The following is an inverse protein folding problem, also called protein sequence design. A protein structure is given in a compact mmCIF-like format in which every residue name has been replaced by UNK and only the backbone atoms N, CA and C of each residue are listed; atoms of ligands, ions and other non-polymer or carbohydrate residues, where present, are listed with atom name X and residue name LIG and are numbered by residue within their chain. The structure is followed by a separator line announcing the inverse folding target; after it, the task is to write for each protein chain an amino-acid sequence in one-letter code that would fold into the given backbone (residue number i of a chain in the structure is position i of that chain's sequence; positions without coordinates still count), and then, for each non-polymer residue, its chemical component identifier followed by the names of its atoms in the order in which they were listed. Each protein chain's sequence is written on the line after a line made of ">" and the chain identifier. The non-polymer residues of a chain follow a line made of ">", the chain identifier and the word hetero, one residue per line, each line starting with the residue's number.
data_IF_659826819702
#
_entry.id   IF_659826819702
#
_cell.length_a   1.000
_cell.length_b   1.000
_cell.length_c   1.000
_cell.angle_alpha   90.00
_cell.angle_beta   90.00
_cell.angle_gamma   90.00
#
_symmetry.space_group_name_H-M   'P 1'
#
loop_
_entity.id
_entity.type
_entity.pdbx_description
1 polymer ?
#
# COMPACT_ATOMS: atom_id res chain seq x y z
N UNK A 1 -39.51 45.71 -64.94
CA UNK A 1 -39.41 46.55 -63.74
C UNK A 1 -38.29 47.15 -62.93
N UNK A 2 -37.74 48.18 -62.83
CA UNK A 2 -36.56 49.07 -62.62
C UNK A 2 -36.50 49.37 -61.30
N UNK A 3 -35.11 50.12 -60.58
CA UNK A 3 -33.92 50.74 -61.03
C UNK A 3 -33.05 50.92 -60.36
N UNK A 4 -31.85 50.73 -61.13
CA UNK A 4 -30.55 51.15 -60.46
C UNK A 4 -30.40 52.19 -60.46
N UNK A 5 -30.44 53.11 -59.22
CA UNK A 5 -29.30 54.77 -59.25
C UNK A 5 -28.84 54.93 -58.05
N UNK A 6 -27.64 55.25 -58.04
CA UNK A 6 -26.35 55.52 -57.32
C UNK A 6 -26.88 57.13 -57.38
N UNK A 7 -26.82 57.87 -56.35
CA UNK A 7 -26.20 59.36 -55.98
C UNK A 7 -25.54 59.44 -54.92
N UNK A 8 -24.51 60.21 -55.33
CA UNK A 8 -22.95 60.60 -54.79
C UNK A 8 -23.69 62.41 -53.37
N UNK A 9 -22.98 62.93 -52.76
CA UNK A 9 -22.49 63.72 -52.93
C UNK A 9 -23.40 64.54 -51.30
N UNK A 10 -22.66 65.09 -50.15
CA UNK A 10 -21.43 65.59 -49.53
C UNK A 10 -21.91 66.19 -48.11
N UNK A 11 -21.08 66.30 -46.76
CA UNK A 11 -20.55 67.03 -45.87
C UNK A 11 -21.22 68.37 -45.54
N UNK A 12 -21.85 68.56 -44.55
CA UNK A 12 -21.33 68.73 -43.13
C UNK A 12 -21.28 69.29 -41.86
N UNK A 13 -21.40 69.16 -40.63
CA UNK A 13 -21.32 69.55 -39.61
C UNK A 13 -22.82 69.86 -38.81
N UNK A 14 -23.10 69.50 -37.96
CA UNK A 14 -23.39 69.77 -36.57
C UNK A 14 -23.23 68.61 -35.42
N UNK A 15 -22.14 68.54 -34.79
CA UNK A 15 -22.44 69.11 -33.10
C UNK A 15 -22.94 68.44 -31.83
N UNK A 16 -22.57 67.67 -31.36
CA UNK A 16 -23.44 67.06 -30.45
C UNK A 16 -22.81 65.72 -30.00
N UNK A 17 -21.89 66.29 -28.95
CA UNK A 17 -20.57 65.62 -28.12
C UNK A 17 -21.93 64.95 -26.63
N UNK A 18 -22.26 63.61 -26.63
CA UNK A 18 -22.31 62.97 -25.14
C UNK A 18 -22.07 61.68 -25.13
N UNK A 19 -20.87 61.56 -24.52
CA UNK A 19 -20.05 60.77 -24.17
C UNK A 19 -21.11 60.25 -22.82
N UNK A 20 -21.41 58.77 -23.03
CA UNK A 20 -22.14 57.87 -21.85
C UNK A 20 -21.01 57.26 -22.16
N UNK A 21 -20.30 56.94 -21.33
CA UNK A 21 -18.94 55.76 -20.69
C UNK A 21 -19.54 55.48 -19.58
N UNK A 22 -20.10 53.66 -19.89
CA UNK A 22 -20.53 52.70 -18.52
C UNK A 22 -19.83 51.48 -19.04
N UNK A 23 -18.51 51.70 -18.91
CA UNK A 23 -17.49 50.01 -18.98
C UNK A 23 -17.32 49.91 -17.65
N UNK A 24 -17.73 48.41 -16.96
CA UNK A 24 -17.94 48.51 -15.82
C UNK A 24 -16.08 47.79 -15.26
N UNK A 25 -15.61 48.86 -14.71
CA UNK A 25 -14.35 48.85 -14.28
C UNK A 25 -14.24 47.64 -13.35
N UNK A 26 -13.30 46.58 -13.84
CA UNK A 26 -13.10 46.02 -12.85
C UNK A 26 -12.14 46.07 -12.00
N UNK A 27 -12.35 45.62 -10.47
CA UNK A 27 -11.73 46.19 -9.00
C UNK A 27 -9.96 45.77 -9.39
N UNK A 28 -9.10 46.82 -8.92
CA UNK A 28 -8.31 46.47 -9.18
C UNK A 28 -7.47 45.57 -8.02
N UNK A 29 -6.76 45.15 -7.55
CA UNK A 29 -6.09 43.87 -7.11
C UNK A 29 -5.57 44.77 -5.64
N UNK A 30 -5.34 45.94 -5.33
CA UNK A 30 -5.35 46.47 -4.53
C UNK A 30 -6.77 46.81 -3.59
N UNK A 31 -7.22 47.03 -4.37
CA UNK A 31 -9.00 47.12 -4.03
C UNK A 31 -9.26 46.17 -3.50
N UNK A 32 -9.36 44.69 -4.09
CA UNK A 32 -9.49 43.30 -3.53
C UNK A 32 -8.65 42.92 -2.09
N UNK A 33 -7.64 43.83 -2.63
CA UNK A 33 -6.34 43.29 -1.00
C UNK A 33 -6.99 44.19 0.49
N UNK A 34 -7.79 45.31 -0.13
CA UNK A 34 -8.48 45.84 0.74
C UNK A 34 -9.42 45.48 1.46
N UNK A 35 -10.59 44.93 0.75
CA UNK A 35 -11.62 44.17 1.26
C UNK A 35 -11.20 43.38 2.07
N UNK A 36 -10.24 42.36 1.80
CA UNK A 36 -9.53 41.21 3.09
C UNK A 36 -8.90 42.16 4.24
N UNK A 37 -8.60 43.46 3.98
CA UNK A 37 -7.80 44.07 5.35
C UNK A 37 -8.77 44.75 6.61
N UNK A 38 -10.10 44.02 6.29
CA UNK A 38 -11.09 44.74 7.32
C UNK A 38 -11.70 43.62 8.55
N UNK A 39 -10.79 42.96 9.19
CA UNK A 39 -10.88 42.31 10.27
C UNK A 39 -10.03 42.77 11.45
N UNK A 40 -10.33 43.55 12.15
CA UNK A 40 -9.55 44.30 13.39
C UNK A 40 -10.76 45.14 13.96
N UNK A 41 -11.27 44.68 15.00
CA UNK A 41 -11.63 44.90 16.15
C UNK A 41 -12.59 44.01 17.31
N UNK A 42 -11.84 43.50 18.55
CA UNK A 42 -13.03 42.87 19.52
C UNK A 42 -12.94 41.29 19.12
N UNK A 43 -11.63 40.39 19.15
CA UNK A 43 -11.46 39.75 20.31
C UNK A 43 -10.92 38.41 20.20
N UNK A 44 -9.34 38.29 20.72
CA UNK A 44 -8.16 37.72 20.59
C UNK A 44 -8.76 36.49 21.98
N UNK A 45 -8.16 35.40 22.32
CA UNK A 45 -7.33 34.83 22.82
C UNK A 45 -6.34 33.71 21.77
N UNK A 46 -5.06 33.77 21.44
CA UNK A 46 -4.59 32.70 21.83
C UNK A 46 -4.29 31.81 20.49
N UNK A 47 -3.16 32.59 19.77
CA UNK A 47 -2.14 31.41 19.04
C UNK A 47 -1.55 30.16 19.97
N UNK A 48 -2.10 29.18 20.01
CA UNK A 48 -0.95 28.33 20.22
C UNK A 48 -0.25 27.46 19.09
N UNK A 49 0.90 28.36 19.00
CA UNK A 49 1.68 27.78 17.88
C UNK A 49 1.80 26.18 18.61
N UNK A 50 1.91 24.93 17.65
CA UNK A 50 2.17 23.40 17.69
C UNK A 50 0.55 23.20 17.60
N UNK A 51 0.36 23.05 16.46
CA UNK A 51 -0.82 21.99 15.87
C UNK A 51 -0.15 20.44 16.37
N UNK A 52 -0.31 19.50 17.11
CA UNK A 52 0.01 18.28 16.88
C UNK A 52 -0.50 17.70 15.60
N UNK A 53 -0.31 17.18 15.35
CA UNK A 53 -0.85 15.98 13.81
C UNK A 53 -2.20 15.94 14.01
N UNK A 54 -3.11 16.80 13.35
CA UNK A 54 -4.55 16.47 13.47
C UNK A 54 -4.75 15.65 11.99
N UNK A 55 -5.20 13.84 11.66
CA UNK A 55 -5.63 13.26 11.21
C UNK A 55 -6.16 13.94 9.83
N UNK A 56 -5.58 14.22 8.61
CA UNK A 56 -6.12 15.12 7.81
C UNK A 56 -7.15 14.43 7.74
N UNK A 57 -8.55 15.87 7.32
CA UNK A 57 -10.03 15.21 7.02
C UNK A 57 -10.11 14.86 5.77
N UNK A 58 -11.00 13.82 6.03
CA UNK A 58 -11.51 12.64 4.96
C UNK A 58 -10.92 13.61 3.38
N UNK A 59 -11.94 14.53 3.50
CA UNK A 59 -12.51 15.47 2.33
C UNK A 59 -10.62 15.93 1.81
N UNK A 60 -10.03 16.42 2.59
CA UNK A 60 -8.41 16.44 2.00
C UNK A 60 -7.78 15.33 1.55
N UNK A 61 -7.83 14.42 2.12
CA UNK A 61 -7.91 13.26 1.52
C UNK A 61 -7.67 13.01 -0.05
N UNK A 62 -8.96 13.39 0.05
CA UNK A 62 -10.04 12.83 -1.28
C UNK A 62 -9.17 13.98 -2.31
N UNK A 63 -9.48 15.20 -1.87
CA UNK A 63 -8.85 16.17 -3.12
C UNK A 63 -7.20 16.06 -3.34
N UNK A 64 -6.30 15.94 -2.43
CA UNK A 64 -4.71 15.18 -2.48
C UNK A 64 -5.12 14.14 -3.27
N UNK A 65 -5.77 13.00 -3.17
CA UNK A 65 -5.67 11.69 -4.05
C UNK A 65 -5.91 12.08 -5.44
N UNK A 66 -7.19 12.28 -5.65
CA UNK A 66 -7.08 13.27 -6.97
C UNK A 66 -6.58 13.91 -7.18
N UNK A 67 -5.66 15.10 -6.75
CA UNK A 67 -4.71 15.84 -7.51
C UNK A 67 -3.53 15.31 -7.73
N UNK A 68 -3.29 14.17 -7.03
CA UNK A 68 -1.78 12.83 -7.05
C UNK A 68 -1.88 12.13 -8.79
N UNK A 69 -3.20 11.27 -8.55
CA UNK A 69 -3.88 10.61 -10.31
C UNK A 69 -3.60 11.64 -11.39
N UNK A 70 -4.11 12.92 -10.92
CA UNK A 70 -4.06 13.78 -12.34
C UNK A 70 -2.68 14.07 -12.96
N UNK A 71 -1.69 15.01 -11.46
CA UNK A 71 -0.78 15.22 -11.76
C UNK A 71 0.35 14.23 -12.38
N UNK A 72 -0.04 12.65 -11.75
CA UNK A 72 0.66 11.58 -12.02
C UNK A 72 1.90 12.15 -10.82
N UNK A 73 1.35 12.38 -9.72
CA UNK A 73 2.94 12.95 -8.18
C UNK A 73 2.41 11.30 -7.77
N UNK A 74 3.53 10.37 -8.08
CA UNK A 74 3.79 9.68 -7.23
C UNK A 74 4.09 9.94 -5.82
N UNK A 75 4.41 10.76 -5.40
CA UNK A 75 5.09 10.87 -3.37
C UNK A 75 3.91 11.45 -3.36
N UNK A 76 2.94 12.39 -3.51
CA UNK A 76 1.59 12.76 -3.00
C UNK A 76 1.07 11.73 -3.06
N UNK A 77 0.49 10.87 -3.90
CA UNK A 77 -0.33 9.96 -4.19
C UNK A 77 0.43 8.67 -2.90
N UNK A 78 1.47 8.41 -2.58
CA UNK A 78 2.18 7.70 -1.43
C UNK A 78 1.90 8.29 -0.31
N UNK A 79 1.81 9.71 0.36
CA UNK A 79 1.43 10.14 1.51
C UNK A 79 -0.17 9.60 1.93
N UNK A 80 -0.50 10.18 0.77
CA UNK A 80 -2.02 9.87 0.81
C UNK A 80 -2.41 8.11 1.01
N UNK A 81 -1.51 7.18 0.62
CA UNK A 81 -1.59 5.75 0.69
C UNK A 81 -1.18 5.28 2.22
N UNK A 82 -0.27 6.15 2.45
CA UNK A 82 0.18 6.00 3.85
C UNK A 82 -1.20 5.97 4.89
N UNK A 83 -2.31 6.93 4.43
CA UNK A 83 -3.83 7.27 5.62
C UNK A 83 -4.03 5.32 5.73
N UNK A 84 -4.44 4.80 6.63
CA UNK A 84 -4.84 3.58 7.43
C UNK A 84 -6.71 3.63 7.99
N UNK A 85 -6.79 4.70 8.06
CA UNK A 85 -8.12 4.77 8.45
C UNK A 85 -8.94 3.98 7.60
N UNK A 86 -9.52 3.46 7.71
CA UNK A 86 -10.68 2.45 6.56
C UNK A 86 -12.04 3.80 6.35
N UNK A 87 -12.68 4.34 7.06
CA UNK A 87 -13.36 5.31 6.69
C UNK A 87 -13.27 5.95 5.82
N UNK A 88 -11.97 6.45 6.20
CA UNK A 88 -11.46 8.31 5.26
C UNK A 88 -11.02 7.33 3.47
N UNK A 89 -10.60 6.08 3.80
CA UNK A 89 -10.22 5.09 2.36
C UNK A 89 -11.36 4.63 1.88
N UNK A 90 -12.51 4.18 2.28
CA UNK A 90 -13.53 4.26 1.89
C UNK A 90 -14.31 5.30 0.82
N UNK A 91 -14.35 6.49 1.89
CA UNK A 91 -14.85 7.41 1.10
C UNK A 91 -14.12 8.34 0.26
N UNK A 92 -13.43 8.53 0.31
CA UNK A 92 -12.43 8.75 -0.84
C UNK A 92 -11.99 8.42 -2.23
N UNK A 93 -12.12 6.44 -2.20
CA UNK A 93 -13.05 5.79 -2.96
C UNK A 93 -13.71 6.10 -3.83
N UNK A 94 -14.65 6.22 -2.95
CA UNK A 94 -16.36 6.16 -3.25
C UNK A 94 -16.31 7.49 -4.67
N UNK A 95 -15.97 8.50 -4.04
CA UNK A 95 -15.96 9.50 -4.67
C UNK A 95 -15.18 9.64 -6.25
N UNK A 96 -14.49 8.59 -6.10
CA UNK A 96 -13.24 8.89 -7.75
C UNK A 96 -14.18 8.74 -9.09
N UNK A 97 -14.12 9.30 -10.00
CA UNK A 97 -14.48 9.22 -11.35
C UNK A 97 -13.91 7.78 -12.28
N UNK A 98 -14.38 7.52 -12.83
CA UNK A 98 -14.08 6.04 -13.92
C UNK A 98 -12.63 6.36 -14.41
N UNK A 99 -11.88 7.23 -15.15
CA UNK A 99 -10.84 7.58 -14.97
C UNK A 99 -9.85 7.45 -13.72
N UNK A 100 -9.86 8.21 -13.07
CA UNK A 100 -9.12 8.02 -12.23
C UNK A 100 -9.04 6.97 -11.28
N UNK A 101 -10.16 6.14 -11.13
CA UNK A 101 -10.32 4.49 -10.72
C UNK A 101 -9.38 3.76 -11.65
N UNK A 102 -9.32 3.76 -12.54
CA UNK A 102 -8.36 3.36 -13.78
C UNK A 102 -7.32 3.53 -13.28
N UNK A 103 -6.17 4.96 -12.95
CA UNK A 103 -5.42 5.36 -13.11
C UNK A 103 -4.40 4.86 -11.45
N UNK A 104 -5.53 4.89 -10.15
CA UNK A 104 -5.40 4.70 -9.15
C UNK A 104 -5.52 2.85 -9.05
N UNK A 105 -6.15 1.88 -9.56
CA UNK A 105 -6.05 0.82 -9.98
C UNK A 105 -4.36 -0.05 -10.75
N UNK A 106 -4.02 0.42 -11.47
CA UNK A 106 -2.56 0.79 -11.74
C UNK A 106 -1.85 1.38 -11.61
N UNK A 107 -1.49 1.96 -10.62
CA UNK A 107 -1.05 2.42 -9.85
C UNK A 107 -0.73 1.98 -8.34
N UNK A 108 -2.07 1.41 -8.01
CA UNK A 108 -1.90 0.40 -7.01
C UNK A 108 -0.89 -0.99 -7.05
N UNK A 109 -0.99 -1.49 -8.63
CA UNK A 109 -1.06 -2.86 -9.27
C UNK A 109 0.77 -2.62 -8.93
N UNK A 110 1.37 -1.03 -9.64
CA UNK A 110 2.65 -1.06 -9.62
C UNK A 110 3.09 -1.41 -7.95
N UNK A 111 2.63 -0.38 -7.21
CA UNK A 111 3.46 -0.69 -6.03
C UNK A 111 3.30 -2.26 -5.12
N UNK A 112 1.88 -2.43 -5.58
CA UNK A 112 1.79 -3.96 -4.65
C UNK A 112 2.78 -5.32 -5.38
N UNK A 113 3.27 -4.48 -6.55
CA UNK A 113 4.51 -5.40 -6.84
C UNK A 113 5.48 -5.39 -6.32
N UNK A 114 5.97 -3.81 -5.45
CA UNK A 114 7.26 -3.70 -4.51
C UNK A 114 6.69 -4.39 -2.97
N UNK A 115 8.06 -4.24 -2.45
CA UNK A 115 7.75 -5.16 -0.97
C UNK A 115 8.18 -3.98 0.10
N UNK A 116 7.61 -4.28 1.24
CA UNK A 116 7.79 -3.43 2.35
C UNK A 116 6.72 -2.90 3.38
N UNK A 117 6.67 -1.85 3.86
CA UNK A 117 5.84 -0.89 4.68
C UNK A 117 4.87 -0.29 3.57
N UNK A 118 5.25 -0.19 2.74
CA UNK A 118 4.17 0.55 1.34
C UNK A 118 3.38 -0.27 0.81
N UNK A 119 3.19 -1.89 0.40
CA UNK A 119 2.54 -2.76 0.24
C UNK A 119 1.30 -3.09 1.34
N UNK A 120 2.07 -3.18 2.32
CA UNK A 120 0.80 -3.33 3.67
C UNK A 120 -0.16 -1.65 3.27
N UNK A 121 0.34 -0.56 3.23
CA UNK A 121 -0.77 0.54 3.01
C UNK A 121 -1.33 0.59 2.03
N UNK A 122 -1.07 0.00 0.70
CA UNK A 122 -1.46 -0.71 -0.66
C UNK A 122 -3.12 -1.03 -0.52
N UNK A 123 -2.61 -2.04 0.46
CA UNK A 123 -3.67 -3.37 0.31
C UNK A 123 -4.83 -2.83 0.84
N UNK A 124 -5.12 -2.30 1.59
CA UNK A 124 -6.81 -1.57 2.37
C UNK A 124 -7.44 -0.46 0.90
N UNK A 125 -6.75 0.26 0.37
CA UNK A 125 -6.57 0.77 -0.96
C UNK A 125 -7.43 0.23 -2.08
N UNK A 126 -6.33 -1.09 -2.50
CA UNK A 126 -6.85 -1.73 -3.51
C UNK A 126 -8.28 -2.59 -3.61
N UNK A 127 -8.32 -3.29 -1.75
CA UNK A 127 -9.42 -3.91 -1.79
C UNK A 127 -10.66 -2.91 -1.62
N UNK A 128 -10.54 -2.24 -1.12
CA UNK A 128 -11.47 -0.82 -1.21
C UNK A 128 -11.98 -0.28 -2.81
N UNK A 129 -11.01 0.06 -3.61
CA UNK A 129 -11.02 0.37 -5.28
C UNK A 129 -11.96 -1.05 -5.65
N UNK A 130 -11.50 -2.15 -5.83
CA UNK A 130 -11.67 -3.28 -6.15
C UNK A 130 -13.48 -3.54 -5.76
N UNK A 131 -13.79 -3.24 -4.45
CA UNK A 131 -15.23 -4.09 -3.51
C UNK A 131 -16.25 -2.33 -4.40
N UNK A 132 -15.67 -0.87 -4.58
CA UNK A 132 -16.98 -0.70 -4.71
C UNK A 132 -16.85 -0.13 -6.16
N UNK A 133 -15.93 -0.39 -6.78
CA UNK A 133 -15.69 -0.05 -8.12
C UNK A 133 -15.91 -1.39 -9.33
N UNK A 134 -15.91 -2.46 -8.66
CA UNK A 134 -16.00 -3.93 -9.27
C UNK A 134 -16.74 -3.87 -10.96
N UNK A 135 -17.83 -3.05 -11.07
CA UNK A 135 -18.67 -3.14 -12.67
C UNK A 135 -17.82 -2.23 -13.39
N UNK A 136 -17.77 -1.11 -12.90
CA UNK A 136 -16.72 -0.06 -13.79
C UNK A 136 -15.10 -0.52 -14.38
N UNK A 137 -14.67 -0.92 -13.86
CA UNK A 137 -13.69 -1.71 -13.47
C UNK A 137 -13.65 -2.88 -14.96
N UNK A 138 -14.34 -3.68 -14.50
CA UNK A 138 -14.74 -5.35 -15.10
C UNK A 138 -15.53 -4.48 -16.57
N UNK A 139 -15.91 -3.62 -16.63
CA UNK A 139 -16.39 -2.86 -18.11
C UNK A 139 -15.54 -2.63 -19.04
N UNK A 140 -14.25 -2.46 -18.90
CA UNK A 140 -13.15 -1.60 -19.65
C UNK A 140 -12.04 -3.07 -20.46
N UNK A 141 -12.00 -2.70 -21.27
CA UNK A 141 -11.55 -4.27 -21.54
C UNK A 141 -9.63 -4.40 -21.15
N UNK A 142 -9.00 -3.02 -20.98
CA UNK A 142 -7.96 -2.55 -20.75
C UNK A 142 -7.40 -3.39 -19.28
N UNK A 143 -8.77 -3.19 -18.74
CA UNK A 143 -8.21 -3.99 -16.57
C UNK A 143 -8.44 -5.36 -16.81
N UNK A 144 -8.55 -6.00 -17.92
CA UNK A 144 -8.96 -7.39 -18.20
C UNK A 144 -7.15 -7.74 -17.27
N UNK A 145 -6.33 -7.44 -18.24
CA UNK A 145 -5.11 -7.68 -18.26
C UNK A 145 -4.76 -7.55 -16.76
N UNK A 146 -4.83 -5.78 -16.11
CA UNK A 146 -4.30 -5.92 -15.14
C UNK A 146 -4.79 -6.51 -13.85
N UNK A 147 -5.93 -6.95 -13.86
CA UNK A 147 -6.44 -7.76 -13.05
C UNK A 147 -5.97 -9.34 -12.93
N UNK A 148 -5.92 -9.86 -13.88
CA UNK A 148 -5.19 -10.94 -14.28
C UNK A 148 -3.95 -11.11 -13.84
N UNK A 149 -2.85 -10.28 -14.09
CA UNK A 149 -1.58 -9.75 -13.44
C UNK A 149 -1.68 -9.81 -11.84
N UNK A 150 -2.29 -9.24 -11.71
CA UNK A 150 -2.75 -8.82 -10.05
C UNK A 150 -3.29 -9.84 -9.25
N UNK A 151 -3.95 -11.20 -10.15
CA UNK A 151 -4.40 -12.19 -9.57
C UNK A 151 -3.06 -13.16 -9.44
N UNK A 152 -2.03 -13.55 -10.56
CA UNK A 152 -1.24 -14.12 -10.26
C UNK A 152 0.13 -13.59 -9.46
N UNK A 153 0.51 -11.95 -9.29
CA UNK A 153 1.04 -11.50 -7.60
C UNK A 153 0.59 -11.93 -6.87
N UNK A 154 -1.00 -11.97 -6.42
CA UNK A 154 -1.39 -12.35 -5.12
C UNK A 154 -1.18 -14.17 -5.34
N UNK A 155 -1.30 -14.97 -6.41
CA UNK A 155 -0.44 -16.30 -6.06
C UNK A 155 0.67 -16.64 -5.74
N UNK A 156 1.63 -15.49 -6.70
CA UNK A 156 2.80 -15.94 -6.28
C UNK A 156 3.18 -15.73 -5.06
N UNK A 157 2.45 -14.68 -4.32
CA UNK A 157 3.19 -14.56 -2.90
C UNK A 157 2.60 -15.34 -1.88
N UNK A 158 1.39 -15.25 -2.43
CA UNK A 158 0.70 -16.92 -1.25
C UNK A 158 1.62 -17.95 -1.43
N UNK A 159 1.56 -18.79 -2.81
CA UNK A 159 2.89 -19.38 -2.95
C UNK A 159 4.12 -20.24 -1.49
N UNK A 160 4.59 -18.60 -1.86
CA UNK A 160 5.81 -18.55 -0.53
C UNK A 160 5.19 -18.72 1.07
N UNK A 161 3.71 -18.77 1.47
CA UNK A 161 3.65 -18.04 2.65
C UNK A 161 4.22 -19.69 3.50
N UNK A 162 4.01 -20.80 3.10
CA UNK A 162 4.16 -22.28 3.74
C UNK A 162 5.89 -21.99 4.17
N UNK A 163 6.69 -21.99 3.40
CA UNK A 163 8.07 -21.98 3.41
C UNK A 163 8.78 -20.96 4.17
N UNK A 164 7.48 -19.66 3.93
CA UNK A 164 8.11 -18.72 5.39
C UNK A 164 8.00 -18.95 6.67
N UNK A 165 6.83 -19.52 6.85
CA UNK A 165 6.14 -20.20 8.36
C UNK A 165 7.51 -21.40 8.76
N UNK A 166 7.77 -22.67 7.76
CA UNK A 166 8.62 -23.11 8.31
C UNK A 166 9.92 -22.35 8.52
N UNK A 167 10.45 -21.55 7.68
CA UNK A 167 11.31 -20.63 8.51
C UNK A 167 11.49 -19.94 9.77
N UNK A 168 10.11 -19.38 9.51
CA UNK A 168 10.28 -18.78 11.14
C UNK A 168 9.73 -19.42 12.55
N UNK A 169 9.28 -20.66 12.48
CA UNK A 169 9.64 -22.32 13.15
C UNK A 169 10.59 -22.07 13.66
N UNK A 170 11.70 -22.55 12.38
CA UNK A 170 13.09 -23.18 12.96
C UNK A 170 13.72 -21.72 13.05
N UNK A 171 13.59 -20.83 13.17
CA UNK A 171 14.22 -19.81 13.47
C UNK A 171 13.99 -19.56 15.24
N UNK A 172 12.28 -19.45 15.45
CA UNK A 172 12.12 -19.73 16.59
C UNK A 172 12.73 -20.86 17.94
N UNK A 173 12.99 -21.93 16.85
CA UNK A 173 13.73 -23.14 17.84
C UNK A 173 14.98 -22.56 17.82
N UNK A 174 15.37 -22.16 16.85
CA UNK A 174 16.83 -21.79 17.31
C UNK A 174 17.52 -20.61 17.90
N UNK A 175 16.12 -19.81 18.04
CA UNK A 175 16.90 -18.62 19.14
C UNK A 175 16.28 -19.13 20.65
N UNK A 176 15.26 -20.00 20.66
CA UNK A 176 15.40 -20.66 22.14
C UNK A 176 16.39 -21.70 22.48
N UNK A 177 17.05 -22.54 21.32
CA UNK A 177 18.46 -22.90 21.42
C UNK A 177 19.40 -22.12 22.31
N UNK A 178 19.47 -21.38 21.43
CA UNK A 178 20.55 -20.22 21.92
C UNK A 178 20.40 -19.74 23.25
N UNK A 179 19.20 -19.25 23.60
CA UNK A 179 19.08 -18.44 24.36
C UNK A 179 18.68 -19.49 26.28
N UNK A 180 18.78 -20.93 25.53
CA UNK A 180 19.02 -21.89 26.62
C UNK A 180 20.61 -22.07 27.22
N UNK A 181 21.45 -21.77 26.01
CA UNK A 181 23.03 -22.08 26.21
C UNK A 181 23.74 -20.86 27.16
N UNK A 182 23.08 -19.70 26.39
CA UNK A 182 23.68 -18.74 27.73
C UNK A 182 23.87 -18.93 29.37
N UNK A 183 23.13 -19.53 29.62
CA UNK A 183 22.82 -19.84 31.61
C UNK A 183 23.67 -20.88 31.74
N UNK A 184 24.47 -21.80 30.96
CA UNK A 184 25.42 -22.88 31.52
C UNK A 184 26.98 -22.20 31.42
N UNK A 185 27.14 -21.30 31.21
CA UNK A 185 28.63 -20.72 31.34
C UNK A 185 29.06 -20.35 32.94
N UNK A 186 28.53 -20.93 34.05
CA UNK A 186 28.88 -20.92 35.37
C UNK A 186 29.03 -22.55 35.36
N UNK A 187 29.00 -23.11 34.86
CA UNK A 187 29.70 -24.81 34.67
C UNK A 187 31.08 -24.94 34.56
N UNK A 188 31.84 -24.80 35.97
CA UNK A 188 33.15 -25.28 35.64
C UNK A 188 33.76 -26.42 34.40
N UNK A 189 34.16 -26.04 33.82
CA UNK A 189 34.89 -27.07 32.31
C UNK A 189 36.09 -27.36 33.42
N UNK A 190 36.06 -28.80 33.96
CA UNK A 190 36.98 -29.43 34.08
C UNK A 190 38.25 -30.26 33.20
N UNK A 191 38.94 -30.15 33.18
CA UNK A 191 39.78 -30.55 31.53
C UNK A 191 39.64 -32.32 31.95
N UNK A 192 38.83 -33.06 31.00
CA UNK A 192 39.02 -34.16 31.05
C UNK A 192 40.20 -34.30 30.04
N UNK A 193 41.38 -35.29 31.01
CA UNK A 193 42.68 -35.73 30.86
C UNK A 193 42.86 -36.99 30.46
N UNK A 194 42.61 -37.51 28.82
CA UNK A 194 42.98 -39.54 29.03
C UNK A 194 44.18 -39.34 28.65
N UNK A 195 44.59 -40.08 29.43
CA UNK A 195 46.00 -40.99 30.09
C UNK A 195 45.59 -42.41 29.12
N UNK A 196 46.11 -41.87 27.72
CA UNK A 196 46.30 -43.33 27.13
C UNK A 196 47.46 -44.46 27.55
N UNK A 197 46.51 -45.48 28.53
CA UNK A 197 47.42 -46.59 29.65
C UNK A 197 47.49 -47.89 28.55
N UNK A 198 48.72 -47.98 27.75
CA UNK A 198 48.90 -48.74 26.82
C UNK A 198 50.04 -49.27 27.37
N UNK A 199 49.22 -50.15 28.54
CA UNK A 199 49.62 -51.71 29.08
C UNK A 199 48.78 -52.95 28.36
N UNK A 200 49.71 -53.06 27.59
CA UNK A 200 49.43 -54.55 26.73
C UNK A 200 49.86 -55.75 28.13
N UNK A 201 49.28 -56.00 28.81
CA UNK A 201 49.08 -57.54 29.37
C UNK A 201 48.23 -58.33 28.92
N UNK A 202 48.26 -59.63 28.51
CA UNK A 202 47.89 -61.09 27.95
C UNK A 202 46.91 -61.35 29.42
N UNK A 203 45.85 -62.13 29.08
CA UNK A 203 45.15 -63.22 29.03
C UNK A 203 43.87 -63.20 28.90
N UNK A 204 43.89 -64.43 28.14
CA UNK A 204 42.65 -65.47 27.85
C UNK A 204 41.49 -65.15 28.95
N UNK A 205 40.31 -65.89 28.61
CA UNK A 205 39.25 -66.13 28.22
C UNK A 205 38.11 -66.38 27.78
N UNK A 206 37.84 -67.71 26.78
CA UNK A 206 36.98 -67.70 25.63
C UNK A 206 35.44 -67.61 26.84
N UNK A 207 34.16 -67.51 26.52
CA UNK A 207 33.44 -67.84 26.44
C UNK A 207 32.32 -68.18 24.87
N UNK A 208 31.40 -68.94 24.65
CA UNK A 208 30.86 -68.67 23.27
C UNK A 208 29.56 -69.41 23.33
N UNK A 209 28.14 -68.63 23.06
CA UNK A 209 27.12 -69.07 22.49
C UNK A 209 26.51 -68.24 21.69
N UNK A 210 26.26 -68.43 20.45
CA UNK A 210 25.21 -68.27 19.47
C UNK A 210 23.56 -68.77 20.00
N UNK A 211 22.68 -67.86 20.01
CA UNK A 211 21.20 -69.06 20.38
C UNK A 211 20.45 -67.86 19.09
N UNK A 212 20.24 -68.13 18.35
CA UNK A 212 19.09 -68.03 17.08
C UNK A 212 17.63 -68.34 17.67
N UNK A 213 17.06 -67.67 17.72
CA UNK A 213 15.72 -68.05 17.76
C UNK A 213 14.56 -67.43 17.06
N UNK A 214 14.38 -67.92 16.36
CA UNK A 214 13.25 -67.44 14.94
C UNK A 214 11.89 -68.26 15.65
N UNK A 215 11.11 -67.36 15.20
CA UNK A 215 9.66 -67.90 15.35
C UNK A 215 8.55 -67.18 15.27
N UNK A 216 8.62 -67.21 13.86
CA UNK A 216 6.98 -67.12 12.82
C UNK A 216 5.92 -66.88 13.98
N UNK A 217 4.61 -66.13 13.57
CA UNK A 217 3.72 -66.22 12.71
C UNK A 217 3.02 -65.14 12.34
N UNK A 218 2.16 -65.27 11.05
CA UNK A 218 0.95 -64.93 10.13
C UNK A 218 0.42 -64.00 11.19
N UNK A 219 -0.40 -63.31 9.90
CA UNK A 219 -1.58 -63.13 10.10
C UNK A 219 -2.03 -61.87 9.07
N UNK A 220 -3.25 -61.84 8.01
CA UNK A 220 -3.33 -61.44 7.09
C UNK A 220 -4.60 -60.56 7.39
N UNK A 221 -5.61 -59.41 6.36
CA UNK A 221 -6.59 -59.08 6.70
C UNK A 221 -6.51 -57.52 6.30
N UNK A 222 -7.42 -56.81 5.73
CA UNK A 222 -8.06 -56.63 4.76
C UNK A 222 -8.02 -55.61 3.97
N UNK A 223 -8.77 -55.51 2.22
CA UNK A 223 -8.94 -54.52 1.46
C UNK A 223 -10.01 -53.46 2.35
N UNK A 224 -9.79 -52.05 1.72
CA UNK A 224 -10.96 -51.50 1.89
C UNK A 224 -10.29 -50.12 0.78
N UNK A 225 -10.69 -50.26 -0.39
CA UNK A 225 -11.57 -49.52 -1.87
C UNK A 225 -12.27 -48.79 -1.31
N UNK A 226 -12.64 -47.93 -1.43
CA UNK A 226 -13.70 -46.56 -1.94
C UNK A 226 -13.10 -45.82 -3.06
N UNK A 227 -13.27 -45.88 -3.86
CA UNK A 227 -13.90 -45.08 -5.42
C UNK A 227 -14.74 -44.63 -5.04
#
# INVERSE_FOLDING_TARGET
>A
MPSMKKKKSRRESSDGVLVNEEEPTEPTMGEKLETLNLIDDAKQPELSLVAAPQPPSADSVQVLLRQALRADDRTLLLDCLYNRDEKVIVKSVSLLNPADVLKLLQSLISIIQSRGAILLCALPWLKSLLLQHASGIMSQESSLIALNSLYQLIESRVSTFESAIQLSSCLDILYTGVVDDDVDENATLVPVIYEDNDESDEEKSEDAMETDQDSSDEEASEASEWC
#
